data_IF_874862723039
#
_entry.id   IF_874862723039
#
_cell.length_a   1.000
_cell.length_b   1.000
_cell.length_c   1.000
_cell.angle_alpha   90.00
_cell.angle_beta   90.00
_cell.angle_gamma   90.00
#
_symmetry.space_group_name_H-M   'P 1'
#
loop_
_entity.id
_entity.type
_entity.pdbx_description
1 polymer ?
#
# COMPACT_ATOMS: atom_id res chain seq x y z
N UNK A 1 5.16 -11.31 -14.71
CA UNK A 1 6.39 -10.56 -13.65
C UNK A 1 7.13 -11.50 -12.43
N UNK A 2 8.34 -11.83 -12.40
CA UNK A 2 9.08 -12.47 -11.37
C UNK A 2 8.76 -11.75 -10.01
N UNK A 3 8.69 -12.68 -8.87
CA UNK A 3 8.54 -11.96 -7.47
C UNK A 3 9.78 -11.03 -7.23
N UNK A 4 10.82 -11.71 -7.77
CA UNK A 4 12.22 -10.85 -7.72
C UNK A 4 11.95 -9.43 -8.20
N UNK A 5 12.04 -9.51 -9.83
CA UNK A 5 11.40 -8.36 -9.96
C UNK A 5 10.52 -7.06 -9.61
N UNK A 6 9.83 -7.70 -8.79
CA UNK A 6 8.57 -6.82 -8.01
C UNK A 6 9.08 -6.25 -6.95
N UNK A 7 9.82 -7.16 -6.11
CA UNK A 7 10.33 -6.72 -5.28
C UNK A 7 11.45 -5.35 -5.75
N UNK A 8 12.46 -5.35 -6.72
CA UNK A 8 12.99 -4.53 -7.13
C UNK A 8 12.31 -2.58 -6.99
N UNK A 9 11.38 -3.08 -8.00
CA UNK A 9 10.46 -1.88 -8.18
C UNK A 9 9.86 -1.07 -7.02
N UNK A 10 9.27 -2.31 -6.19
CA UNK A 10 8.89 -1.76 -5.03
C UNK A 10 10.06 -1.01 -4.28
N UNK A 11 11.39 -1.98 -3.83
CA UNK A 11 12.76 -0.74 -3.59
C UNK A 11 12.64 0.44 -3.75
N UNK A 12 12.71 0.69 -5.43
CA UNK A 12 12.78 2.07 -6.60
C UNK A 12 11.91 2.73 -6.15
N UNK A 13 10.59 2.85 -5.64
CA UNK A 13 9.52 3.39 -5.50
C UNK A 13 9.68 4.12 -4.19
N UNK A 14 9.87 3.05 -3.24
CA UNK A 14 10.55 3.47 -1.65
C UNK A 14 11.33 4.68 -1.67
N UNK A 15 12.40 4.20 -2.60
CA UNK A 15 13.78 5.56 -2.71
C UNK A 15 13.16 6.83 -3.06
N UNK A 16 12.35 6.71 -4.21
CA UNK A 16 12.11 7.86 -5.10
C UNK A 16 10.81 8.69 -4.13
N UNK A 17 10.00 8.25 -3.65
CA UNK A 17 9.29 8.61 -2.76
C UNK A 17 9.56 9.06 -1.43
N UNK A 18 10.88 8.13 -0.75
CA UNK A 18 11.70 9.04 0.53
C UNK A 18 12.37 10.27 -0.16
N UNK A 19 12.94 10.10 -0.87
CA UNK A 19 13.81 11.52 -1.33
C UNK A 19 12.61 12.19 -1.31
N UNK A 20 11.79 12.27 -2.31
CA UNK A 20 10.46 13.28 -2.45
C UNK A 20 10.35 14.39 -1.36
N UNK A 21 10.23 13.39 -0.29
CA UNK A 21 8.97 13.84 0.90
C UNK A 21 10.57 14.19 1.40
N UNK A 22 11.67 14.21 1.38
CA UNK A 22 13.16 14.87 2.28
C UNK A 22 12.90 16.11 2.23
N UNK A 23 12.66 16.68 1.47
CA UNK A 23 13.00 18.14 1.32
C UNK A 23 11.19 19.08 2.56
N UNK A 24 10.68 18.02 2.26
CA UNK A 24 9.15 18.36 2.78
C UNK A 24 9.41 18.38 4.71
N UNK A 25 9.62 17.45 5.36
CA UNK A 25 10.41 16.63 6.49
C UNK A 25 11.45 17.71 6.87
N UNK A 26 12.86 18.41 5.98
CA UNK A 26 13.23 19.31 6.29
C UNK A 26 12.72 20.59 6.66
N UNK A 27 11.97 21.08 5.84
CA UNK A 27 10.77 22.10 6.25
C UNK A 27 10.14 22.32 7.78
N UNK A 28 9.37 21.04 7.58
CA UNK A 28 8.62 21.21 9.15
C UNK A 28 9.71 20.68 10.11
N UNK A 29 11.09 20.31 10.14
CA UNK A 29 11.71 19.92 11.12
C UNK A 29 12.90 21.60 11.32
N UNK A 30 13.04 22.38 10.70
CA UNK A 30 13.43 23.66 10.59
C UNK A 30 12.79 24.39 11.16
N UNK A 31 11.04 24.16 10.78
CA UNK A 31 10.42 24.95 11.36
C UNK A 31 9.99 25.43 12.89
N UNK A 32 10.35 23.65 13.93
CA UNK A 32 10.39 23.23 15.33
C UNK A 32 10.92 24.72 16.08
N UNK A 33 12.47 25.26 15.92
CA UNK A 33 12.77 26.50 16.24
C UNK A 33 11.39 27.59 16.62
N UNK A 34 11.16 28.00 15.23
CA UNK A 34 10.85 29.41 15.01
C UNK A 34 8.60 28.93 15.61
N UNK A 35 8.78 28.11 16.26
CA UNK A 35 7.13 27.60 16.95
C UNK A 35 7.43 27.69 18.28
N UNK A 36 8.78 27.11 18.27
CA UNK A 36 9.00 27.24 20.16
C UNK A 36 9.58 28.32 20.30
N UNK A 37 10.19 29.64 19.57
CA UNK A 37 10.03 31.28 19.82
C UNK A 37 8.85 31.84 19.78
N UNK A 38 7.82 31.57 19.10
CA UNK A 38 6.48 31.82 18.73
C UNK A 38 6.84 33.29 17.39
N UNK A 39 8.10 33.13 16.82
CA UNK A 39 8.81 33.86 16.09
C UNK A 39 7.69 33.71 14.91
N UNK A 40 6.89 35.18 14.56
CA UNK A 40 6.23 35.29 13.38
C UNK A 40 6.93 35.56 11.90
N UNK A 41 7.73 36.37 12.45
CA UNK A 41 8.86 37.34 11.56
C UNK A 41 9.38 36.12 10.10
N UNK A 42 9.28 35.85 10.09
CA UNK A 42 9.68 34.26 9.24
C UNK A 42 9.42 34.38 7.90
N UNK A 43 10.26 34.61 6.91
CA UNK A 43 9.68 34.39 5.24
C UNK A 43 9.47 33.43 4.93
N UNK A 44 8.51 32.16 5.59
CA UNK A 44 8.22 31.20 4.98
C UNK A 44 8.79 30.51 3.73
N UNK A 45 8.76 31.87 2.97
CA UNK A 45 8.54 31.63 1.27
C UNK A 45 10.22 31.57 1.13
N UNK A 46 10.59 32.31 1.46
CA UNK A 46 12.44 32.26 1.09
C UNK A 46 12.77 31.40 2.08
N UNK A 47 12.46 31.02 3.34
CA UNK A 47 12.79 29.48 4.13
C UNK A 47 12.40 28.62 3.34
N UNK A 48 11.63 28.05 2.87
CA UNK A 48 10.84 26.93 2.28
C UNK A 48 11.67 26.51 0.75
N UNK A 49 11.71 27.72 -0.02
CA UNK A 49 12.51 27.66 -1.08
C UNK A 49 14.02 27.55 -1.12
N UNK A 50 14.60 27.83 -0.36
CA UNK A 50 16.13 27.67 -0.17
C UNK A 50 16.28 26.49 0.51
N UNK A 51 15.44 25.45 1.22
CA UNK A 51 15.33 24.31 1.47
C UNK A 51 15.09 23.15 0.28
N UNK A 52 14.32 23.51 -0.15
CA UNK A 52 13.72 22.71 -1.40
C UNK A 52 15.07 23.34 -2.61
N UNK A 53 15.25 24.22 -2.66
CA UNK A 53 16.64 24.44 -3.67
C UNK A 53 17.84 23.48 -3.22
N UNK A 54 18.39 23.30 -2.07
CA UNK A 54 19.69 22.75 -1.15
C UNK A 54 19.38 21.89 -0.10
N UNK A 55 18.63 20.52 -0.41
CA UNK A 55 18.41 20.17 0.82
C UNK A 55 19.45 18.96 1.68
N UNK A 56 20.43 18.85 0.49
CA UNK A 56 21.63 17.98 1.49
C UNK A 56 22.31 19.54 2.37
N UNK A 57 22.65 20.34 1.75
CA UNK A 57 22.87 21.70 2.66
C UNK A 57 22.33 21.34 4.01
N UNK A 58 21.03 21.96 3.77
CA UNK A 58 20.08 21.48 4.89
C UNK A 58 20.02 20.35 6.00
N UNK A 59 20.50 19.42 5.54
CA UNK A 59 20.89 17.91 6.21
C UNK A 59 22.36 18.50 6.99
N UNK A 60 23.14 18.74 6.14
CA UNK A 60 24.38 18.96 7.19
C UNK A 60 24.57 19.85 8.09
N UNK A 61 23.73 21.38 7.95
CA UNK A 61 23.36 21.76 8.94
C UNK A 61 22.32 21.26 10.23
N UNK A 62 21.29 20.23 10.12
CA UNK A 62 20.79 19.34 11.28
C UNK A 62 22.11 18.35 11.60
N UNK A 63 23.24 18.00 10.91
CA UNK A 63 23.69 16.94 11.80
C UNK A 63 24.96 17.44 12.78
N UNK A 64 25.53 18.62 12.30
CA UNK A 64 25.60 19.69 13.38
C UNK A 64 24.86 20.09 14.93
N UNK A 65 23.28 20.50 14.39
CA UNK A 65 22.89 20.58 15.41
C UNK A 65 22.79 19.66 16.80
N UNK A 66 22.17 20.42 17.45
CA UNK A 66 21.12 20.18 18.85
C UNK A 66 20.53 18.77 18.81
N UNK A 67 19.85 18.79 17.36
CA UNK A 67 18.45 18.05 16.96
C UNK A 67 18.86 16.89 16.01
N UNK A 68 19.85 16.42 15.92
CA UNK A 68 20.29 15.33 15.02
C UNK A 68 19.40 14.04 15.32
N UNK A 69 19.38 13.33 16.51
CA UNK A 69 18.60 12.53 17.09
C UNK A 69 17.39 12.35 17.13
N UNK A 70 16.84 13.63 16.84
CA UNK A 70 15.09 13.73 16.84
C UNK A 70 14.75 13.62 15.81
N UNK A 71 15.75 14.46 14.75
CA UNK A 71 15.42 14.40 13.48
C UNK A 71 15.65 12.98 12.88
N UNK A 72 16.14 12.06 13.09
CA UNK A 72 17.13 10.49 12.40
C UNK A 72 15.56 9.86 12.66
N UNK A 73 15.04 9.95 14.29
CA UNK A 73 13.56 9.01 14.72
C UNK A 73 12.49 9.40 13.77
N UNK A 74 12.45 10.69 13.50
CA UNK A 74 11.92 11.05 12.70
C UNK A 74 11.80 10.40 11.50
N UNK A 75 12.66 10.31 10.82
CA UNK A 75 12.98 9.64 9.58
C UNK A 75 13.47 8.15 9.30
N UNK A 76 13.17 7.88 10.51
CA UNK A 76 13.43 6.12 10.96
C UNK A 76 11.49 5.79 10.56
N UNK A 77 10.64 6.99 11.42
CA UNK A 77 9.22 6.49 11.35
C UNK A 77 8.60 6.70 10.03
N UNK A 78 9.13 7.95 9.29
CA UNK A 78 8.63 8.33 7.89
C UNK A 78 8.80 7.02 6.95
N UNK A 79 10.06 6.40 7.28
CA UNK A 79 10.91 5.12 6.65
C UNK A 79 9.95 3.72 6.29
N UNK A 80 9.48 3.92 7.84
CA UNK A 80 8.47 2.55 7.94
C UNK A 80 6.98 2.60 7.77
N UNK A 81 6.48 4.18 7.51
CA UNK A 81 5.32 4.52 7.09
C UNK A 81 5.33 4.49 6.27
N UNK A 82 6.16 4.67 5.20
CA UNK A 82 6.38 4.36 3.50
C UNK A 82 6.66 3.33 3.58
N UNK A 83 7.58 2.18 3.88
CA UNK A 83 7.41 1.08 3.72
C UNK A 83 6.22 -0.10 4.04
N UNK A 84 5.29 0.25 5.03
CA UNK A 84 4.07 -0.33 5.16
C UNK A 84 3.00 0.19 4.27
N UNK A 85 2.52 1.68 3.49
CA UNK A 85 2.27 2.07 2.67
C UNK A 85 2.26 0.90 1.15
N UNK A 86 3.45 0.94 1.11
CA UNK A 86 3.75 0.12 -0.27
C UNK A 86 3.76 -1.38 0.43
N UNK A 87 3.43 -2.18 0.79
CA UNK A 87 3.54 -3.67 1.50
C UNK A 87 2.56 -3.61 2.17
N UNK A 88 1.03 -3.15 2.14
CA UNK A 88 0.05 -3.11 2.72
C UNK A 88 0.21 -4.80 3.19
N UNK A 89 -0.53 -5.35 4.50
CA UNK A 89 -0.57 -6.34 4.99
C UNK A 89 -1.60 -7.09 4.64
N UNK A 90 -2.74 -6.21 4.37
CA UNK A 90 -3.95 -7.17 3.69
C UNK A 90 -4.26 -6.10 2.49
N UNK A 91 -4.75 -6.93 1.48
CA UNK A 91 -5.33 -6.30 0.18
C UNK A 91 -6.64 -5.59 0.13
N UNK A 92 -6.56 -3.98 -0.06
CA UNK A 92 -7.64 -3.43 0.36
C UNK A 92 -9.08 -3.45 -0.45
N UNK A 93 -10.04 -3.63 0.41
CA UNK A 93 -11.10 -4.16 0.63
C UNK A 93 -11.86 -3.92 -1.09
N UNK A 94 -11.47 -3.24 -1.60
CA UNK A 94 -12.22 -2.98 -3.01
C UNK A 94 -11.88 -4.07 -4.30
N UNK A 95 -10.43 -4.87 -3.73
CA UNK A 95 -9.97 -5.74 -4.80
C UNK A 95 -11.01 -7.25 -4.67
N UNK A 96 -11.71 -6.92 -3.94
CA UNK A 96 -12.49 -8.79 -3.79
C UNK A 96 -14.34 -8.45 -2.88
N UNK A 97 -14.59 -7.58 -3.56
CA UNK A 97 -16.11 -7.65 -3.30
C UNK A 97 -17.06 -8.77 -3.43
N UNK A 98 -16.49 -9.44 -4.71
CA UNK A 98 -16.79 -10.95 -4.97
C UNK A 98 -16.38 -12.46 -4.31
N UNK A 99 -15.71 -12.36 -3.69
CA UNK A 99 -14.66 -13.61 -2.74
C UNK A 99 -15.19 -12.94 -1.25
N UNK A 100 -15.55 -11.82 -0.83
CA UNK A 100 -16.36 -11.51 0.86
C UNK A 100 -17.87 -12.30 0.85
N UNK A 101 -18.16 -11.06 -0.35
CA UNK A 101 -19.68 -11.17 -0.74
C UNK A 101 -20.02 -11.41 -1.74
N UNK A 102 -20.37 -12.66 -2.51
CA UNK A 102 -20.75 -13.11 -3.56
C UNK A 102 -21.96 -12.29 -4.01
N UNK A 103 -22.69 -11.70 -4.73
CA UNK A 103 -23.72 -11.43 -5.07
C UNK A 103 -23.63 -11.80 -6.77
N UNK A 104 -25.06 -12.53 -7.11
CA UNK A 104 -25.33 -12.97 -8.18
C UNK A 104 -24.53 -12.31 -9.18
N UNK A 105 -23.79 -12.79 -10.50
CA UNK A 105 -22.77 -11.77 -11.44
C UNK A 105 -21.19 -11.15 -10.84
N UNK A 106 -21.42 -11.21 -9.66
CA UNK A 106 -19.75 -11.18 -9.02
C UNK A 106 -18.60 -11.56 -9.76
N UNK A 107 -17.96 -11.11 -10.49
CA UNK A 107 -16.65 -12.19 -10.96
C UNK A 107 -15.04 -11.30 -10.40
N UNK A 108 -14.90 -12.38 -9.65
CA UNK A 108 -13.41 -12.37 -9.15
C UNK A 108 -11.64 -13.14 -9.86
N UNK A 109 -11.22 -12.32 -9.51
CA UNK A 109 -9.58 -12.85 -10.62
C UNK A 109 -9.28 -14.29 -9.22
N UNK A 110 -9.68 -15.60 -10.12
CA UNK A 110 -8.92 -16.63 -9.60
C UNK A 110 -7.59 -17.02 -8.75
N UNK A 111 -7.28 -17.09 -7.66
CA UNK A 111 -6.04 -17.33 -6.94
C UNK A 111 -5.34 -18.69 -7.36
N UNK A 112 -3.71 -18.59 -7.85
CA UNK A 112 -3.13 -19.57 -8.40
C UNK A 112 -3.90 -21.10 -7.77
N UNK A 113 -3.58 -21.22 -6.44
CA UNK A 113 -4.19 -22.50 -5.90
C UNK A 113 -5.60 -23.00 -6.20
N UNK A 114 -5.91 -21.64 -6.37
CA UNK A 114 -7.69 -22.17 -7.35
C UNK A 114 -7.90 -22.35 -8.58
N UNK A 115 -6.90 -22.40 -9.26
CA UNK A 115 -6.21 -22.46 -10.68
C UNK A 115 -5.65 -23.66 -10.58
N UNK A 116 -4.91 -24.22 -10.01
CA UNK A 116 -4.41 -25.06 -10.18
C UNK A 116 -4.95 -26.70 -9.49
N UNK A 117 -5.48 -26.73 -8.58
CA UNK A 117 -6.37 -27.49 -7.73
C UNK A 117 -7.69 -27.68 -9.04
N UNK A 118 -7.82 -28.65 -9.44
CA UNK A 118 -9.36 -28.72 -10.07
C UNK A 118 -9.29 -30.19 -9.90
N UNK A 119 -9.72 -29.95 -8.22
CA UNK A 119 -10.34 -31.44 -7.47
C UNK A 119 -11.33 -31.55 -7.05
N UNK A 120 -12.13 -30.40 -7.47
CA UNK A 120 -13.47 -30.19 -8.04
C UNK A 120 -14.88 -29.91 -8.74
N UNK A 121 -13.94 -29.89 -9.99
CA UNK A 121 -14.48 -30.21 -11.59
C UNK A 121 -14.54 -31.51 -11.48
N UNK A 122 -16.14 -32.10 -10.70
CA UNK A 122 -16.51 -33.46 -11.13
C UNK A 122 -16.86 -33.43 -12.57
N UNK A 123 -16.17 -33.89 -13.60
CA UNK A 123 -16.45 -33.53 -15.10
C UNK A 123 -17.74 -35.33 -14.72
N UNK A 124 -18.82 -34.86 -14.79
CA UNK A 124 -20.60 -35.83 -14.79
C UNK A 124 -21.31 -35.98 -16.34
N UNK A 125 -21.12 -37.14 -16.87
CA UNK A 125 -21.67 -37.60 -17.77
C UNK A 125 -23.14 -36.62 -17.91
N UNK A 126 -23.33 -36.81 -18.94
CA UNK A 126 -24.57 -36.49 -19.55
C UNK A 126 -26.01 -37.03 -18.99
N UNK A 127 -25.68 -38.21 -19.23
CA UNK A 127 -26.46 -39.22 -18.70
C UNK A 127 -26.76 -39.43 -17.02
N UNK A 128 -25.78 -38.45 -16.56
CA UNK A 128 -26.25 -38.69 -14.86
C UNK A 128 -26.17 -36.84 -14.80
N UNK A 129 -25.89 -36.50 -15.74
CA UNK A 129 -26.71 -34.87 -15.38
C UNK A 129 -28.33 -34.96 -15.58
N UNK A 130 -28.83 -35.67 -16.32
CA UNK A 130 -29.94 -35.80 -16.61
C UNK A 130 -30.97 -36.46 -15.49
N UNK A 131 -30.23 -37.67 -14.94
CA UNK A 131 -30.56 -38.24 -14.13
C UNK A 131 -30.94 -37.25 -12.75
N UNK A 132 -29.71 -36.49 -12.74
CA UNK A 132 -30.17 -36.21 -10.97
C UNK A 132 -31.05 -34.38 -11.46
N UNK A 133 -31.00 -34.19 -12.79
CA UNK A 133 -32.45 -32.95 -12.82
C UNK A 133 -33.71 -33.72 -12.41
N UNK A 134 -33.92 -34.82 -13.78
CA UNK A 134 -35.13 -35.77 -13.23
C UNK A 134 -35.66 -35.95 -11.94
N UNK A 135 -34.47 -36.36 -11.04
CA UNK A 135 -34.41 -36.47 -9.77
C UNK A 135 -35.37 -35.68 -8.63
N UNK A 136 -34.85 -34.28 -8.99
CA UNK A 136 -34.84 -32.72 -8.54
C UNK A 136 -36.41 -32.17 -8.70
N UNK A 137 -36.68 -32.53 -9.90
CA UNK A 137 -38.10 -32.07 -10.58
C UNK A 137 -39.25 -33.06 -9.66
N UNK A 138 -38.47 -34.34 -9.72
CA UNK A 138 -39.31 -35.15 -9.01
C UNK A 138 -39.79 -35.17 -7.90
N UNK A 139 -38.70 -34.92 -7.27
CA UNK A 139 -38.75 -34.44 -5.52
C UNK A 139 -39.36 -32.72 -5.05
N UNK A 140 -39.52 -32.00 -6.49
CA UNK A 140 -40.19 -30.71 -6.37
C UNK A 140 -41.79 -31.05 -6.38
N UNK A 141 -41.89 -31.89 -7.46
CA UNK A 141 -43.71 -32.45 -7.34
C UNK A 141 -44.51 -32.74 -6.55
N UNK A 142 -43.65 -33.92 -5.62
CA UNK A 142 -43.54 -34.37 -4.31
C UNK A 142 -44.11 -33.69 -3.10
N UNK A 143 -43.31 -32.47 -2.90
CA UNK A 143 -43.65 -31.53 -1.96
C UNK A 143 -45.41 -30.67 -2.11
#
# INVERSE_FOLDING_TARGET
MTKKKQVLIKMIILAILYFLLLPVTLIVFKLIPYIIANDTNIDLKNFSINILKHPINSLVEIKQAHYMIPFLIVQVIVLIALYIFLNPVKRQPFEVVGKTNPVHGSAYWGEENEINAPQSVHLISEKSMKSILEQSIRSAENE
#
